data_IF_236452074098
#
_entry.id   IF_236452074098
#
_cell.length_a   1.000
_cell.length_b   1.000
_cell.length_c   1.000
_cell.angle_alpha   90.00
_cell.angle_beta   90.00
_cell.angle_gamma   90.00
#
_symmetry.space_group_name_H-M   'P 1'
#
loop_
_entity.id
_entity.type
_entity.pdbx_description
1 polymer ?
#
# COMPACT_ATOMS: atom_id res chain seq x y z
N UNK A 1 -2.49 17.70 29.44
CA UNK A 1 -1.16 17.93 28.99
C UNK A 1 -1.15 17.14 28.28
N UNK A 2 -1.17 17.75 26.72
CA UNK A 2 -1.79 16.86 25.87
C UNK A 2 0.15 16.06 24.97
N UNK A 3 0.02 14.54 25.02
CA UNK A 3 0.90 14.36 24.14
C UNK A 3 0.48 13.66 23.20
N UNK A 4 0.59 14.50 22.04
CA UNK A 4 0.51 13.80 20.52
C UNK A 4 -0.67 12.83 20.28
N UNK A 5 -1.76 13.60 19.93
CA UNK A 5 -2.88 14.02 19.13
C UNK A 5 -3.12 13.18 17.71
N UNK A 6 -3.21 12.03 18.12
CA UNK A 6 -3.84 11.07 17.29
C UNK A 6 -4.95 9.94 18.70
N UNK A 7 -6.27 10.75 17.73
CA UNK A 7 -7.49 9.61 18.60
C UNK A 7 -7.27 8.11 18.63
N UNK A 8 -7.75 7.48 19.79
CA UNK A 8 -7.66 6.41 19.44
C UNK A 8 -8.68 5.40 18.11
N UNK A 9 -9.70 6.09 17.59
CA UNK A 9 -10.43 5.96 16.02
C UNK A 9 -9.79 6.73 14.74
N UNK A 10 -9.10 7.28 15.38
CA UNK A 10 -8.00 7.74 14.08
C UNK A 10 -6.86 6.59 14.10
N UNK A 11 -6.03 5.98 14.66
CA UNK A 11 -5.34 5.09 14.98
C UNK A 11 -5.89 3.68 14.60
N UNK A 12 -6.82 3.39 15.01
CA UNK A 12 -7.93 2.10 14.71
C UNK A 12 -7.99 2.15 13.45
N UNK A 13 -8.19 3.05 12.73
CA UNK A 13 -9.03 3.70 11.31
C UNK A 13 -7.48 3.79 10.77
N UNK A 14 -6.11 3.96 11.21
CA UNK A 14 -4.87 4.16 10.39
C UNK A 14 -4.53 2.58 10.18
N UNK A 15 -4.61 1.44 11.33
CA UNK A 15 -4.28 0.36 11.51
C UNK A 15 -5.31 -0.23 10.32
N UNK A 16 -6.77 0.16 10.37
CA UNK A 16 -7.69 -0.59 9.20
C UNK A 16 -6.99 -0.32 7.85
N UNK A 17 -7.04 1.07 7.82
CA UNK A 17 -6.30 1.14 6.38
C UNK A 17 -5.23 0.45 5.92
N UNK A 18 -4.91 0.22 6.71
CA UNK A 18 -3.14 -0.37 6.77
C UNK A 18 -2.92 -1.94 6.77
N UNK A 19 -4.21 -2.27 7.22
CA UNK A 19 -4.47 -3.95 7.14
C UNK A 19 -5.49 -3.96 5.90
N UNK A 20 -6.04 -2.86 5.07
CA UNK A 20 -6.64 -3.38 4.19
C UNK A 20 -6.26 -3.11 3.03
N UNK A 21 -4.82 -2.30 2.89
CA UNK A 21 -4.27 -1.84 1.98
C UNK A 21 -3.25 -3.45 1.80
N UNK A 22 -2.20 -3.88 3.13
CA UNK A 22 -1.88 -5.09 2.93
C UNK A 22 -2.80 -6.52 3.02
N UNK A 23 -2.28 -7.13 1.81
CA UNK A 23 -3.31 -7.98 2.10
C UNK A 23 -2.52 -8.93 3.12
N UNK A 24 -3.66 -9.36 4.05
CA UNK A 24 -3.27 -10.60 5.17
C UNK A 24 -3.94 -11.66 4.08
N UNK A 25 -3.38 -11.97 3.29
CA UNK A 25 -3.37 -13.48 3.06
C UNK A 25 -3.49 -14.55 3.95
N UNK A 26 -5.11 -14.56 4.94
CA UNK A 26 -5.23 -15.62 5.61
C UNK A 26 -5.58 -16.53 4.66
N UNK A 27 -5.05 -17.21 3.90
CA UNK A 27 -5.09 -18.27 3.24
C UNK A 27 -4.76 -19.61 4.50
N UNK A 28 -5.71 -19.92 4.91
CA UNK A 28 -5.62 -21.46 5.81
C UNK A 28 -4.71 -22.56 4.36
N UNK A 29 -3.65 -22.99 4.72
CA UNK A 29 -2.87 -24.21 3.87
C UNK A 29 -3.00 -24.55 5.01
N UNK A 30 -4.05 -25.43 4.74
CA UNK A 30 -3.74 -26.73 5.37
C UNK A 30 -3.21 -27.56 4.94
N UNK A 31 -1.83 -27.65 4.78
CA UNK A 31 -1.26 -29.43 4.78
C UNK A 31 0.09 -29.04 6.15
N UNK A 32 0.02 -29.66 7.44
CA UNK A 32 1.58 -30.21 8.27
C UNK A 32 2.71 -29.68 8.11
N UNK A 33 2.79 -28.41 8.31
CA UNK A 33 3.97 -28.00 9.27
C UNK A 33 3.34 -26.23 9.88
N UNK A 34 3.15 -26.50 11.00
CA UNK A 34 2.90 -25.36 11.83
C UNK A 34 3.84 -24.57 12.38
N UNK A 35 5.01 -23.53 11.51
CA UNK A 35 5.40 -22.57 11.57
C UNK A 35 4.46 -21.52 12.04
N UNK A 36 4.60 -20.71 13.34
CA UNK A 36 4.18 -19.23 13.65
C UNK A 36 4.25 -18.44 12.62
N UNK A 37 4.10 -17.33 12.69
CA UNK A 37 4.36 -16.05 12.05
C UNK A 37 5.50 -15.25 12.55
N UNK A 38 5.70 -15.62 13.88
CA UNK A 38 6.29 -15.54 14.79
C UNK A 38 7.79 -16.16 15.07
N UNK A 39 7.78 -17.03 14.48
CA UNK A 39 9.06 -18.24 14.98
C UNK A 39 9.74 -17.66 13.52
N UNK A 40 8.58 -17.32 12.23
CA UNK A 40 9.46 -17.33 11.12
C UNK A 40 10.58 -15.65 11.25
N UNK A 41 9.37 -14.91 11.94
CA UNK A 41 10.24 -13.50 11.76
C UNK A 41 11.61 -13.49 13.13
N UNK A 42 11.40 -13.83 14.38
CA UNK A 42 12.27 -14.31 15.18
C UNK A 42 13.99 -14.84 14.65
N UNK A 43 13.64 -16.29 13.74
CA UNK A 43 14.63 -16.63 12.75
C UNK A 43 15.16 -15.88 11.54
N UNK A 44 13.91 -14.87 11.20
CA UNK A 44 14.87 -14.25 10.06
C UNK A 44 15.53 -13.16 10.66
N UNK A 45 15.76 -12.68 12.07
CA UNK A 45 16.20 -11.46 12.59
C UNK A 45 17.50 -12.30 12.68
N UNK A 46 17.24 -13.52 13.47
CA UNK A 46 18.32 -14.34 14.29
C UNK A 46 19.15 -14.46 13.23
N UNK A 47 19.02 -14.99 11.60
CA UNK A 47 19.47 -15.29 10.73
C UNK A 47 20.52 -13.96 10.57
N UNK A 48 19.91 -12.74 10.50
CA UNK A 48 20.25 -11.54 9.57
C UNK A 48 21.23 -10.95 10.72
N UNK A 49 21.39 -10.91 12.24
CA UNK A 49 22.25 -10.96 13.57
C UNK A 49 23.32 -11.77 13.08
N UNK A 50 23.76 -12.75 12.80
CA UNK A 50 24.99 -13.77 12.07
C UNK A 50 25.38 -13.28 11.03
N UNK A 51 24.66 -12.99 10.18
CA UNK A 51 25.06 -12.63 8.88
C UNK A 51 26.06 -11.05 9.20
N UNK A 52 25.37 -10.75 9.91
CA UNK A 52 25.91 -9.10 10.70
C UNK A 52 27.33 -8.93 11.09
N UNK A 53 27.43 -10.32 12.21
CA UNK A 53 28.35 -10.36 13.07
C UNK A 53 29.59 -11.20 12.42
N UNK A 54 29.04 -11.80 11.14
CA UNK A 54 29.93 -12.86 10.16
C UNK A 54 30.73 -11.79 9.52
N UNK A 55 30.13 -10.47 9.13
CA UNK A 55 30.44 -10.29 7.42
C UNK A 55 29.67 -10.10 6.47
N UNK A 56 29.22 -11.23 6.32
CA UNK A 56 28.09 -12.06 5.47
C UNK A 56 26.92 -11.17 5.01
N UNK A 57 26.60 -10.29 5.80
CA UNK A 57 25.57 -9.50 5.54
C UNK A 57 24.88 -9.41 4.13
N UNK A 58 24.28 -9.93 3.01
CA UNK A 58 23.62 -9.70 1.64
C UNK A 58 22.82 -8.72 2.04
N UNK A 59 23.06 -7.21 1.52
CA UNK A 59 21.98 -6.30 1.35
C UNK A 59 21.23 -6.83 0.57
N UNK A 60 20.10 -6.59 0.48
CA UNK A 60 19.07 -6.50 -0.42
C UNK A 60 17.80 -5.62 -0.23
N UNK A 61 18.69 -4.69 -1.56
CA UNK A 61 16.97 -3.26 -1.90
C UNK A 61 16.08 -3.80 -2.48
N UNK A 62 14.84 -3.36 -2.69
CA UNK A 62 13.66 -3.11 -3.44
C UNK A 62 13.23 -1.78 -3.83
N UNK A 63 12.31 -1.68 -4.81
CA UNK A 63 11.59 -0.43 -5.31
C UNK A 63 11.01 0.18 -4.45
N UNK A 64 10.83 1.05 -3.52
CA UNK A 64 9.83 1.71 -2.91
C UNK A 64 9.28 2.68 -4.12
N UNK A 65 7.65 3.08 -3.96
CA UNK A 65 7.28 3.67 -4.74
C UNK A 65 6.29 4.63 -3.54
N UNK A 66 6.62 6.31 -3.74
CA UNK A 66 5.64 7.19 -3.64
C UNK A 66 4.32 7.33 -4.10
N UNK A 67 3.19 6.94 -3.47
CA UNK A 67 2.20 6.97 -3.98
C UNK A 67 0.76 8.05 -3.47
N UNK A 68 0.40 8.53 -4.16
CA UNK A 68 -1.34 9.41 -3.81
C UNK A 68 -2.19 8.47 -4.51
N UNK A 69 -3.33 8.42 -3.92
CA UNK A 69 -4.86 7.93 -4.47
C UNK A 69 -5.90 8.42 -4.19
N UNK A 70 -7.40 8.47 -5.04
CA UNK A 70 -8.32 8.68 -4.94
C UNK A 70 -9.08 7.21 -4.89
N UNK A 71 -10.03 6.77 -3.66
CA UNK A 71 -10.76 6.01 -4.04
C UNK A 71 -11.87 5.57 -3.67
N UNK A 72 -13.13 5.20 -4.62
CA UNK A 72 -14.40 5.70 -4.55
C UNK A 72 -15.10 4.32 -4.04
N UNK A 73 -15.93 4.47 -3.10
CA UNK A 73 -16.40 3.31 -2.79
C UNK A 73 -18.23 2.83 -3.36
N UNK A 74 -18.44 1.82 -3.88
CA UNK A 74 -19.68 1.71 -4.13
C UNK A 74 -20.42 1.47 -3.59
N UNK A 75 -21.62 2.10 -4.17
CA UNK A 75 -23.18 2.16 -3.05
C UNK A 75 -24.05 1.76 -3.59
N UNK A 76 -25.69 1.85 -3.53
CA UNK A 76 -26.72 1.47 -4.39
C UNK A 76 -27.07 2.97 -4.69
N UNK A 77 -26.18 4.35 -5.24
CA UNK A 77 -26.34 5.29 -6.17
C UNK A 77 -24.99 5.28 -6.84
N UNK A 78 -24.24 4.40 -6.46
CA UNK A 78 -22.93 4.59 -7.56
C UNK A 78 -22.54 3.10 -7.50
N UNK A 79 -23.11 2.31 -8.90
CA UNK A 79 -22.38 1.48 -9.11
C UNK A 79 -21.26 1.68 -10.30
N UNK A 80 -20.19 0.29 -10.42
CA UNK A 80 -19.23 0.21 -11.22
C UNK A 80 -19.20 0.68 -12.37
N UNK A 81 -19.97 0.95 -12.78
CA UNK A 81 -19.71 2.06 -14.29
C UNK A 81 -19.89 3.84 -14.03
N UNK A 82 -20.76 3.76 -13.11
CA UNK A 82 -20.68 5.16 -12.59
C UNK A 82 -19.66 5.59 -11.87
N UNK A 83 -19.22 4.82 -11.07
CA UNK A 83 -17.48 4.83 -10.24
C UNK A 83 -16.71 5.63 -11.45
N UNK A 84 -16.43 4.50 -12.28
CA UNK A 84 -15.56 4.61 -13.17
C UNK A 84 -15.75 5.71 -13.95
N UNK A 85 -17.04 6.65 -14.23
CA UNK A 85 -17.25 7.36 -15.50
C UNK A 85 -16.77 8.60 -14.48
N UNK A 86 -16.85 8.50 -13.15
CA UNK A 86 -16.55 9.55 -12.38
C UNK A 86 -15.33 10.06 -11.82
N UNK A 87 -14.59 8.60 -11.75
CA UNK A 87 -13.16 8.72 -11.44
C UNK A 87 -12.39 9.23 -13.19
N UNK A 88 -12.89 9.01 -13.98
CA UNK A 88 -12.34 9.31 -15.18
C UNK A 88 -12.12 10.79 -15.52
N UNK A 89 -13.81 11.66 -15.01
CA UNK A 89 -13.73 13.11 -14.96
C UNK A 89 -12.95 13.43 -13.71
N UNK A 90 -12.85 13.11 -12.88
CA UNK A 90 -11.63 13.80 -11.85
C UNK A 90 -10.31 13.67 -12.14
N UNK A 91 -10.23 12.60 -12.80
CA UNK A 91 -8.87 12.70 -13.67
C UNK A 91 -8.46 13.59 -14.38
N UNK A 92 -9.54 13.54 -15.61
CA UNK A 92 -9.52 14.74 -16.60
C UNK A 92 -9.47 16.51 -15.90
N UNK A 93 -10.31 16.45 -15.10
CA UNK A 93 -10.04 17.69 -14.18
C UNK A 93 -8.61 18.11 -13.59
N UNK A 94 -8.00 16.71 -13.07
CA UNK A 94 -6.81 17.19 -12.29
C UNK A 94 -5.72 17.51 -13.60
N UNK A 95 -5.63 16.62 -14.40
CA UNK A 95 -4.78 16.56 -15.92
C UNK A 95 -5.31 18.22 -16.72
N UNK A 96 -6.35 18.61 -16.16
CA UNK A 96 -6.65 19.69 -17.23
C UNK A 96 -6.01 20.68 -16.02
N UNK A 97 -5.51 20.84 -15.15
CA UNK A 97 -5.57 21.51 -14.15
C UNK A 97 -6.88 22.71 -13.14
N UNK A 98 -7.80 22.22 -13.45
CA UNK A 98 -9.38 22.68 -13.11
C UNK A 98 -9.42 21.93 -11.41
N UNK A 99 -8.46 21.54 -10.98
CA UNK A 99 -8.40 21.06 -9.11
C UNK A 99 -7.17 20.27 -8.95
N UNK A 100 -6.48 20.23 -7.96
CA UNK A 100 -5.37 19.52 -7.72
C UNK A 100 -5.84 18.48 -7.26
N UNK A 101 -4.33 17.30 -7.50
CA UNK A 101 -5.04 16.08 -6.82
C UNK A 101 -5.21 15.90 -5.43
N UNK A 102 -5.06 16.84 -4.58
CA UNK A 102 -4.72 16.69 -3.04
C UNK A 102 -6.25 17.47 -2.92
N UNK A 103 -6.62 18.40 -3.71
CA UNK A 103 -8.33 19.22 -3.24
C UNK A 103 -9.14 17.80 -3.98
N UNK A 104 -9.15 17.00 -4.88
CA UNK A 104 -9.66 15.92 -5.40
C UNK A 104 -9.50 15.20 -4.44
N UNK A 105 -8.24 14.45 -3.82
CA UNK A 105 -8.46 13.25 -2.90
C UNK A 105 -9.09 14.03 -1.52
N UNK A 106 -8.99 15.21 -1.04
CA UNK A 106 -10.14 15.75 0.02
C UNK A 106 -11.44 15.51 -0.14
N UNK A 107 -11.76 16.31 -1.44
CA UNK A 107 -13.45 16.50 -1.22
C UNK A 107 -14.17 14.81 -1.97
N UNK A 108 -13.49 13.89 -2.97
CA UNK A 108 -14.04 13.13 -3.13
C UNK A 108 -14.19 11.22 -2.83
N UNK A 109 -12.48 11.15 -1.72
CA UNK A 109 -11.88 10.22 -1.79
C UNK A 109 -13.15 9.81 -0.89
N UNK A 110 -13.00 8.08 -0.56
CA UNK A 110 -13.44 7.65 0.54
C UNK A 110 -12.70 7.08 1.40
N UNK A 111 -11.16 7.06 1.24
CA UNK A 111 -10.41 7.05 2.58
C UNK A 111 -9.84 8.48 3.12
N UNK A 112 -11.12 8.55 3.87
CA UNK A 112 -10.60 9.91 4.55
C UNK A 112 -9.01 10.42 5.38
N UNK A 113 -8.66 9.33 5.75
CA UNK A 113 -7.04 9.37 6.12
C UNK A 113 -6.14 10.33 5.09
N UNK A 114 -6.21 9.41 3.93
CA UNK A 114 -5.39 9.62 2.90
C UNK A 114 -5.66 10.87 2.67
N UNK A 115 -6.89 11.23 2.22
CA UNK A 115 -7.54 12.11 1.33
C UNK A 115 -7.06 13.59 2.07
N UNK A 116 -7.68 13.81 3.43
CA UNK A 116 -7.26 14.49 4.19
C UNK A 116 -5.64 15.37 4.22
N UNK A 117 -4.93 14.32 3.89
CA UNK A 117 -3.36 14.65 3.21
C UNK A 117 -3.19 14.18 2.04
N UNK A 118 -4.17 14.84 1.33
CA UNK A 118 -3.79 14.92 -0.20
C UNK A 118 -3.89 13.88 -1.43
N UNK A 119 -4.03 12.38 -0.55
CA UNK A 119 -4.25 11.29 -1.17
C UNK A 119 -2.92 10.49 -0.83
N UNK A 120 -2.44 11.19 -0.37
CA UNK A 120 -0.49 10.35 0.09
C UNK A 120 -0.79 9.72 1.06
N UNK A 121 -0.47 8.30 0.19
CA UNK A 121 0.23 6.99 0.86
C UNK A 121 1.49 6.75 1.59
N UNK A 122 2.91 7.73 1.35
CA UNK A 122 3.92 7.60 1.17
C UNK A 122 4.90 7.01 0.37
N UNK A 123 6.32 6.37 1.02
CA UNK A 123 6.69 5.52 0.15
C UNK A 123 6.40 3.97 0.83
N UNK A 124 6.21 2.93 -0.31
CA UNK A 124 6.06 1.67 0.68
C UNK A 124 6.69 0.43 -0.71
N UNK A 125 7.26 -0.32 -0.37
CA UNK A 125 7.13 -1.33 -1.36
C UNK A 125 5.58 -1.62 -1.95
N UNK A 126 5.80 -2.63 -3.57
CA UNK A 126 4.58 -2.76 -4.33
C UNK A 126 3.81 -3.96 -3.51
N UNK A 127 4.18 -4.63 -2.72
CA UNK A 127 4.24 -6.09 -2.30
C UNK A 127 2.92 -5.86 -0.70
N UNK A 128 3.12 -4.52 -0.21
CA UNK A 128 2.21 -4.27 0.36
C UNK A 128 0.84 -3.53 0.04
N UNK A 129 0.41 -3.30 -0.88
CA UNK A 129 -0.62 -3.21 -1.73
C UNK A 129 -1.15 -4.50 -2.52
N UNK A 130 -2.82 -4.57 -2.07
CA UNK A 130 -3.44 -5.46 -2.78
C UNK A 130 -3.14 -5.63 -4.46
N UNK A 131 -3.18 -7.35 -4.66
CA UNK A 131 -3.76 -7.28 -6.14
C UNK A 131 -3.26 -6.10 -7.42
N UNK A 132 -4.86 -5.80 -7.50
CA UNK A 132 -4.60 -4.76 -8.44
C UNK A 132 -4.35 -2.96 -8.46
N UNK A 133 -3.76 -2.90 -6.77
CA UNK A 133 -3.43 -1.76 -6.63
C UNK A 133 -1.73 -1.80 -6.63
N UNK A 134 -1.26 -2.99 -6.10
CA UNK A 134 0.27 -3.20 -6.42
C UNK A 134 0.73 -3.23 -8.03
N UNK A 135 -0.07 -3.42 -8.65
CA UNK A 135 -0.19 -3.62 -9.93
C UNK A 135 -0.04 -2.10 -10.45
N UNK A 136 -1.38 -1.39 -10.38
CA UNK A 136 -1.39 -0.08 -10.50
C UNK A 136 0.04 0.65 -10.36
N UNK A 137 0.21 0.43 -9.06
CA UNK A 137 1.63 1.45 -8.48
C UNK A 137 2.80 0.85 -9.83
N UNK A 138 3.18 -0.19 -9.65
CA UNK A 138 4.16 -0.79 -10.40
C UNK A 138 4.32 -0.51 -12.33
N UNK A 139 2.49 -0.52 -12.78
CA UNK A 139 2.51 0.05 -14.45
C UNK A 139 2.12 1.36 -14.27
N UNK A 140 2.13 2.23 -13.78
CA UNK A 140 1.54 3.66 -14.00
C UNK A 140 3.28 4.50 -13.60
N UNK A 141 3.36 5.29 -14.74
CA UNK A 141 4.55 5.98 -15.02
C UNK A 141 4.62 6.91 -13.74
N UNK A 142 5.62 7.29 -12.91
CA UNK A 142 6.11 8.14 -12.43
C UNK A 142 5.30 9.74 -12.96
N UNK A 143 5.09 10.30 -12.13
CA UNK A 143 4.04 11.85 -12.57
C UNK A 143 3.09 11.29 -13.24
N UNK A 144 2.64 10.28 -13.71
CA UNK A 144 1.08 10.17 -14.43
C UNK A 144 -0.02 9.85 -13.53
N UNK A 145 -1.14 9.98 -13.79
CA UNK A 145 -2.48 9.53 -13.07
C UNK A 145 -2.63 8.39 -13.89
N UNK A 146 -2.46 7.01 -13.16
CA UNK A 146 -3.28 6.03 -13.39
C UNK A 146 -4.94 5.92 -14.56
N UNK A 147 -5.01 5.00 -15.89
CA UNK A 147 -6.60 4.76 -15.76
C UNK A 147 -7.36 4.33 -14.44
N UNK A 148 -8.64 4.31 -13.97
CA UNK A 148 -9.77 4.27 -13.30
C UNK A 148 -9.56 2.67 -13.18
N UNK A 149 -9.19 2.01 -12.14
CA UNK A 149 -9.24 0.23 -11.70
C UNK A 149 -9.75 0.03 -10.49
N UNK A 150 -10.18 -1.20 -10.47
CA UNK A 150 -11.18 -1.92 -9.45
C UNK A 150 -10.12 -2.77 -8.43
N UNK A 151 -10.24 -2.65 -7.19
CA UNK A 151 -9.82 -3.22 -6.40
C UNK A 151 -11.16 -4.03 -5.13
N UNK A 152 -10.91 -4.93 -4.49
CA UNK A 152 -11.87 -5.09 -3.48
C UNK A 152 -12.10 -4.07 -3.03
N UNK A 153 -11.60 -2.90 -2.63
CA UNK A 153 -11.42 -1.63 -1.76
C UNK A 153 -12.87 -0.83 -2.76
N UNK A 154 -13.14 -0.98 -3.91
CA UNK A 154 -13.74 -0.28 -4.78
C UNK A 154 -12.90 0.62 -6.40
N UNK A 155 -13.25 1.54 -6.33
CA UNK A 155 -12.51 2.05 -7.44
C UNK A 155 -11.66 3.56 -7.17
N UNK A 156 -10.20 2.85 -7.91
CA UNK A 156 -9.34 4.05 -7.50
C UNK A 156 -8.73 4.81 -8.89
N UNK A 157 -7.92 6.00 -8.71
CA UNK A 157 -6.76 6.53 -9.60
C UNK A 157 -5.89 6.60 -8.42
N UNK A 158 -4.52 6.32 -9.35
CA UNK A 158 -3.25 6.89 -8.70
C UNK A 158 -2.19 7.19 -9.16
N UNK A 159 -1.06 8.29 -8.74
CA UNK A 159 -0.27 8.64 -9.12
C UNK A 159 1.05 8.12 -8.50
N UNK A 160 1.85 7.98 -9.17
CA UNK A 160 3.41 7.54 -8.64
C UNK A 160 4.11 8.89 -8.29
N UNK A 161 4.45 9.49 -7.05
CA UNK A 161 4.94 10.55 -7.24
C UNK A 161 6.38 10.89 -6.98
N UNK A 162 6.97 9.31 -6.55
CA UNK A 162 8.29 9.30 -6.40
C UNK A 162 8.55 7.54 -6.57
N UNK A 163 9.97 7.04 -7.00
CA UNK A 163 10.56 6.07 -6.45
C UNK A 163 12.11 6.43 -5.75
N UNK A 164 12.36 5.28 -5.00
CA UNK A 164 13.61 5.08 -4.42
C UNK A 164 14.04 3.55 -4.03
N UNK A 165 15.15 3.45 -3.72
CA UNK A 165 15.38 2.20 -3.41
C UNK A 165 15.42 2.03 -1.77
N UNK A 166 14.85 0.95 -1.39
CA UNK A 166 14.86 0.79 0.38
C UNK A 166 15.27 -0.35 0.65
N UNK A 167 15.63 -0.63 1.57
CA UNK A 167 16.40 -1.87 2.35
C UNK A 167 15.47 -2.90 2.74
N UNK A 168 15.59 -3.74 1.82
CA UNK A 168 14.54 -5.13 2.13
C UNK A 168 15.22 -6.19 2.55
N UNK A 169 16.26 -6.26 3.07
CA UNK A 169 17.61 -7.26 3.45
C UNK A 169 16.91 -7.99 4.66
N UNK A 170 16.14 -7.29 5.58
CA UNK A 170 15.12 -7.90 6.78
C UNK A 170 14.20 -8.72 6.02
N UNK A 171 13.30 -8.70 4.81
CA UNK A 171 12.64 -9.51 4.10
C UNK A 171 12.82 -10.49 4.01
N UNK A 172 14.52 -10.55 3.06
CA UNK A 172 14.91 -11.20 2.26
C UNK A 172 15.40 -12.39 3.26
N UNK A 173 16.19 -12.65 4.28
CA UNK A 173 16.23 -12.80 5.48
C UNK A 173 15.42 -14.08 6.14
N UNK A 174 14.01 -13.00 6.03
CA UNK A 174 12.69 -14.39 6.51
C UNK A 174 12.33 -14.79 5.34
N UNK A 175 12.62 -14.62 3.77
CA UNK A 175 11.93 -15.38 3.04
C UNK A 175 13.12 -16.53 2.67
N UNK A 176 14.44 -16.21 3.17
CA UNK A 176 15.13 -17.64 2.74
C UNK A 176 14.97 -18.67 3.68
N UNK A 177 14.12 -18.80 4.77
CA UNK A 177 13.58 -19.60 5.38
C UNK A 177 12.38 -20.06 4.69
N UNK A 178 11.32 -19.37 4.65
CA UNK A 178 10.12 -20.01 3.69
C UNK A 178 10.55 -21.15 2.12
N UNK A 179 11.70 -20.67 1.57
CA UNK A 179 12.20 -21.46 0.44
C UNK A 179 12.43 -23.04 0.69
N UNK A 180 13.62 -22.93 2.10
CA UNK A 180 13.67 -24.02 3.04
C UNK A 180 13.14 -25.41 3.43
N UNK A 181 12.02 -24.86 3.58
CA UNK A 181 10.89 -25.71 4.25
C UNK A 181 9.75 -26.21 3.49
#
# INVERSE_FOLDING_TARGET
>A
MDYQGISLNAFRQQIANQMMMSGVRSHAINTSVQVTREEIDALGQKMLNEARANGTEQKVTGKEYEVRHILLKLNPLLNDAQAKAELNQIRADIISGKTTFADAALKYSKDYLSGANGGSLGYAFPETYVGAFAKAVQTTKQGSISAPFKSEFGWHILEVTGTRDGDRTEDAYRQKRMRKL
#
